data_IF_717860849063
#
_entry.id   IF_717860849063
#
_cell.length_a   1.000
_cell.length_b   1.000
_cell.length_c   1.000
_cell.angle_alpha   90.00
_cell.angle_beta   90.00
_cell.angle_gamma   90.00
#
_symmetry.space_group_name_H-M   'P 1'
#
loop_
_entity.id
_entity.type
_entity.pdbx_description
1 polymer ?
#
# COMPACT_ATOMS: atom_id res chain seq x y z
N UNK A 1 -4.29 18.24 9.15
CA UNK A 1 -4.68 16.51 9.36
C UNK A 1 -3.67 15.84 8.60
N UNK A 2 -2.93 15.35 8.61
CA UNK A 2 -2.34 14.11 7.49
C UNK A 2 -2.46 12.94 8.64
N UNK A 3 -2.54 12.05 7.48
CA UNK A 3 -2.56 10.43 8.43
C UNK A 3 -1.64 9.60 7.96
N UNK A 4 -0.78 8.59 8.16
CA UNK A 4 -0.24 7.83 7.54
C UNK A 4 -0.17 6.01 8.08
N UNK A 5 -0.34 5.43 6.83
CA UNK A 5 -0.43 4.03 6.69
C UNK A 5 0.80 3.80 6.56
N UNK A 6 1.38 2.72 7.12
CA UNK A 6 2.90 1.76 6.70
C UNK A 6 2.49 0.29 6.77
N UNK A 7 2.89 -0.16 5.76
CA UNK A 7 2.11 -1.36 4.81
C UNK A 7 3.15 -2.15 4.21
N UNK A 8 3.26 -3.73 4.31
CA UNK A 8 4.15 -4.38 3.42
C UNK A 8 3.46 -4.95 2.84
N UNK A 9 4.28 -5.49 1.29
CA UNK A 9 3.37 -6.35 0.26
C UNK A 9 5.01 -7.62 1.13
N UNK A 10 4.08 -8.38 1.26
CA UNK A 10 5.22 -10.02 1.01
C UNK A 10 6.28 -10.32 1.33
N UNK A 11 6.65 -9.38 2.29
CA UNK A 11 8.07 -9.28 2.86
C UNK A 11 8.97 -8.32 2.28
N UNK A 12 8.62 -7.95 0.64
CA UNK A 12 9.67 -7.03 -0.15
C UNK A 12 9.81 -5.87 -0.48
N UNK A 13 8.15 -4.90 -0.21
CA UNK A 13 7.76 -4.10 -0.69
C UNK A 13 6.74 -3.12 0.14
N UNK A 14 7.49 -2.28 0.62
CA UNK A 14 7.01 -1.63 1.93
C UNK A 14 6.28 -0.32 1.49
N UNK A 15 5.76 0.06 1.53
CA UNK A 15 4.83 1.55 1.25
C UNK A 15 4.34 2.25 2.35
N UNK A 16 4.80 3.37 2.39
CA UNK A 16 3.67 4.74 3.15
C UNK A 16 2.82 4.86 2.21
N UNK A 17 1.72 5.20 3.29
CA UNK A 17 0.74 6.52 2.37
C UNK A 17 0.47 7.60 3.32
N UNK A 18 0.42 8.63 2.75
CA UNK A 18 -0.25 9.97 3.06
C UNK A 18 -1.30 10.24 2.84
N UNK A 19 -2.26 10.23 3.61
CA UNK A 19 -3.46 11.20 3.06
C UNK A 19 -3.76 12.71 4.05
N UNK A 20 -4.28 13.73 3.80
CA UNK A 20 -4.02 14.68 3.82
C UNK A 20 -5.81 15.58 4.03
N UNK A 21 -6.10 16.00 5.49
CA UNK A 21 -7.41 16.85 5.39
C UNK A 21 -7.10 18.16 5.69
N UNK A 22 -8.32 19.00 4.70
CA UNK A 22 -7.97 20.16 5.08
C UNK A 22 -9.16 21.00 5.16
N UNK A 23 -9.69 21.52 6.45
CA UNK A 23 -10.78 22.08 7.01
C UNK A 23 -11.68 20.93 6.97
N UNK A 24 -11.72 19.80 7.09
CA UNK A 24 -11.80 18.58 8.10
C UNK A 24 -12.42 17.86 6.47
N UNK A 25 -11.96 18.24 5.54
CA UNK A 25 -11.88 17.60 4.05
C UNK A 25 -10.76 17.09 3.54
N UNK A 26 -11.03 16.13 2.47
CA UNK A 26 -10.03 15.39 1.76
C UNK A 26 -9.17 16.20 0.96
N UNK A 27 -8.10 16.59 0.93
CA UNK A 27 -7.12 17.13 -0.22
C UNK A 27 -6.17 16.12 -0.68
N UNK A 28 -6.96 15.46 -2.23
CA UNK A 28 -6.36 14.40 -2.79
C UNK A 28 -4.97 15.11 -3.79
N UNK A 29 -5.05 16.27 -3.34
CA UNK A 29 -3.77 16.89 -4.94
C UNK A 29 -2.50 16.76 -3.72
N UNK A 30 -2.60 16.64 -2.30
CA UNK A 30 -1.73 16.75 -1.27
C UNK A 30 -1.24 15.04 -0.95
N UNK A 31 -2.09 13.95 -1.38
CA UNK A 31 -1.71 12.88 -1.24
C UNK A 31 -0.87 12.00 -1.49
N UNK A 32 0.38 11.51 -0.47
CA UNK A 32 1.74 11.16 -1.49
C UNK A 32 1.88 9.49 -1.18
N UNK A 33 2.22 8.58 -1.59
CA UNK A 33 3.02 7.73 -1.48
C UNK A 33 4.46 7.13 -1.47
N UNK A 34 5.00 6.49 -0.52
CA UNK A 34 6.66 6.02 -0.46
C UNK A 34 6.72 4.96 -0.72
N UNK A 35 7.64 4.92 -1.87
CA UNK A 35 8.28 3.08 -2.02
C UNK A 35 9.30 3.46 -1.11
N UNK A 36 9.11 2.49 0.23
CA UNK A 36 10.15 2.32 1.18
C UNK A 36 11.17 1.47 0.31
N UNK A 37 12.21 1.69 0.35
CA UNK A 37 13.83 0.87 -0.53
C UNK A 37 14.75 0.33 0.19
N UNK A 38 14.96 1.45 1.25
CA UNK A 38 16.18 1.62 2.29
C UNK A 38 15.74 0.55 3.55
N UNK A 39 15.16 -0.52 4.30
CA UNK A 39 14.59 -1.24 5.21
C UNK A 39 14.72 -2.86 4.63
N UNK A 40 15.62 -3.13 5.08
CA UNK A 40 15.84 -4.60 5.12
C UNK A 40 14.63 -5.70 6.53
N UNK A 41 14.00 -6.29 5.83
CA UNK A 41 12.81 -7.16 6.77
C UNK A 41 11.86 -6.16 7.18
N UNK A 42 10.69 -6.55 8.46
CA UNK A 42 9.72 -5.96 8.73
C UNK A 42 10.16 -5.13 10.17
N UNK A 43 10.68 -4.16 9.96
CA UNK A 43 11.09 -3.13 10.50
C UNK A 43 9.84 -1.89 10.49
N UNK A 44 9.12 -1.66 10.84
CA UNK A 44 7.82 -0.84 11.02
C UNK A 44 8.38 0.50 11.44
N UNK A 45 9.50 0.87 12.27
CA UNK A 45 10.54 1.86 12.84
C UNK A 45 11.32 2.78 12.00
N UNK A 46 11.61 1.77 11.03
CA UNK A 46 12.76 2.26 10.07
C UNK A 46 12.14 3.06 8.80
N UNK A 47 10.73 1.85 8.19
CA UNK A 47 9.70 2.25 7.76
C UNK A 47 9.09 3.82 7.51
N UNK A 48 8.55 3.66 8.63
CA UNK A 48 7.70 5.19 9.16
C UNK A 48 8.85 6.35 9.49
N UNK A 49 10.80 5.95 9.55
CA UNK A 49 11.72 7.11 10.08
C UNK A 49 11.54 7.77 8.27
N UNK A 50 11.92 6.49 7.63
CA UNK A 50 12.29 6.94 6.27
C UNK A 50 11.31 7.88 5.56
N UNK A 51 9.80 7.61 5.77
CA UNK A 51 8.43 8.45 5.33
C UNK A 51 7.96 9.77 5.73
N UNK A 52 8.67 9.63 7.62
CA UNK A 52 8.13 10.80 7.74
C UNK A 52 9.83 12.26 7.14
N UNK A 53 11.00 11.12 7.26
CA UNK A 53 12.05 12.18 7.00
C UNK A 53 12.09 13.09 5.15
N UNK A 54 11.13 11.72 4.34
CA UNK A 54 11.08 12.09 3.19
C UNK A 54 9.78 13.65 3.00
N UNK A 55 9.31 13.19 3.82
CA UNK A 55 8.07 14.41 3.59
C UNK A 55 8.80 15.86 4.43
N UNK A 56 8.94 15.44 5.34
CA UNK A 56 10.15 17.05 5.93
C UNK A 56 10.79 17.48 5.60
N UNK A 57 12.01 16.90 4.71
CA UNK A 57 12.96 16.95 3.47
C UNK A 57 12.11 18.06 2.23
N UNK A 58 11.16 17.29 1.70
CA UNK A 58 10.31 17.87 0.56
C UNK A 58 9.54 19.41 0.83
N UNK A 59 9.14 18.83 2.07
CA UNK A 59 7.64 20.42 2.58
C UNK A 59 8.11 20.70 3.95
N UNK A 60 7.92 21.82 4.26
CA UNK A 60 8.04 22.64 5.61
C UNK A 60 6.65 22.73 5.94
N UNK A 61 6.15 22.34 5.33
CA UNK A 61 4.53 23.07 5.80
C UNK A 61 4.59 21.87 7.20
N UNK A 62 3.82 22.51 8.18
CA UNK A 62 3.39 21.78 9.39
C UNK A 62 2.20 21.32 9.33
N UNK A 63 1.58 20.13 9.78
CA UNK A 63 0.33 19.81 9.73
C UNK A 63 0.09 19.88 11.32
N UNK A 64 -1.51 20.39 11.43
CA UNK A 64 -2.14 20.67 12.54
C UNK A 64 -2.22 19.67 13.31
N UNK A 65 -1.93 18.38 13.00
CA UNK A 65 -2.12 17.25 13.68
C UNK A 65 -2.03 15.97 12.96
N UNK A 66 -0.86 15.05 12.99
CA UNK A 66 -0.56 13.89 12.63
C UNK A 66 -0.93 12.42 13.35
N UNK A 67 -1.48 11.62 12.93
CA UNK A 67 -2.48 10.59 13.02
C UNK A 67 -1.61 9.20 12.44
N UNK A 68 -1.20 8.05 13.00
CA UNK A 68 -0.15 7.29 13.27
C UNK A 68 -1.91 5.90 12.50
N UNK A 69 -1.64 5.95 11.54
CA UNK A 69 -2.82 4.42 11.90
C UNK A 69 -2.15 3.21 12.22
N UNK A 70 -2.06 3.58 13.15
CA UNK A 70 -1.50 2.08 14.40
C UNK A 70 -1.57 2.54 15.54
N UNK A 71 -1.36 1.32 16.66
CA UNK A 71 -1.44 1.71 18.00
C UNK A 71 -0.24 2.32 18.68
N UNK A 72 0.22 2.37 20.11
CA UNK A 72 0.76 2.48 21.11
C UNK A 72 2.58 2.44 20.45
N UNK A 73 2.76 1.20 19.20
CA UNK A 73 4.10 1.45 19.04
C UNK A 73 4.49 1.92 17.98
N UNK A 74 3.89 1.91 17.04
CA UNK A 74 3.77 3.44 16.02
C UNK A 74 3.62 4.67 16.41
N UNK A 75 3.06 5.20 17.31
CA UNK A 75 3.15 6.13 17.87
C UNK A 75 4.40 6.65 18.77
N UNK A 76 4.81 5.79 19.54
CA UNK A 76 5.99 5.83 19.80
C UNK A 76 7.34 6.24 19.45
N UNK A 77 6.66 4.90 18.31
CA UNK A 77 7.98 5.15 17.32
C UNK A 77 8.13 6.60 16.84
N UNK A 78 7.04 7.22 16.12
CA UNK A 78 6.79 8.36 15.47
C UNK A 78 6.86 9.81 16.28
N UNK A 79 7.16 9.50 17.86
CA UNK A 79 7.48 10.41 18.54
C UNK A 79 8.84 10.55 18.35
N UNK A 80 9.19 9.65 18.81
CA UNK A 80 11.01 9.90 18.61
C UNK A 80 11.45 10.14 17.45
N UNK A 81 10.91 10.24 16.30
CA UNK A 81 11.24 10.33 14.85
C UNK A 81 10.99 11.79 14.83
N UNK A 82 9.94 12.72 15.07
CA UNK A 82 9.71 13.72 15.26
C UNK A 82 10.85 15.02 16.39
N UNK A 83 10.62 13.74 17.47
CA UNK A 83 11.81 14.47 18.20
C UNK A 83 13.73 14.92 17.82
N UNK A 84 13.88 14.08 16.90
CA UNK A 84 15.34 13.64 15.91
C UNK A 84 14.75 14.62 14.88
N UNK A 85 13.75 14.68 14.38
CA UNK A 85 13.95 15.93 13.41
C UNK A 85 13.73 17.17 13.60
N UNK A 86 14.00 18.07 15.43
CA UNK A 86 13.54 19.05 15.66
C UNK A 86 12.26 19.40 15.56
N UNK A 87 10.91 18.23 15.04
CA UNK A 87 9.31 18.52 15.03
C UNK A 87 8.44 18.18 16.21
N UNK A 88 8.95 17.89 17.27
CA UNK A 88 8.28 17.80 18.78
C UNK A 88 7.23 18.60 18.71
N UNK A 89 6.79 19.72 18.30
CA UNK A 89 5.85 20.42 18.59
C UNK A 89 5.03 20.13 17.43
N UNK A 90 4.88 19.45 16.88
CA UNK A 90 4.07 19.09 15.73
C UNK A 90 3.14 17.77 16.70
N UNK A 91 1.88 17.73 17.22
CA UNK A 91 1.29 16.72 17.82
C UNK A 91 0.54 15.30 16.75
N UNK A 92 0.96 14.72 17.44
CA UNK A 92 0.89 13.11 17.11
C UNK A 92 -0.46 12.34 17.85
N UNK A 93 -0.68 11.75 17.39
CA UNK A 93 -1.58 10.59 18.14
C UNK A 93 -1.62 9.30 17.17
N UNK A 94 -2.11 8.19 17.46
CA UNK A 94 -2.67 6.91 16.98
C UNK A 94 -3.66 6.75 17.07
N UNK A 95 -4.16 6.05 16.29
CA UNK A 95 -5.73 5.52 15.82
C UNK A 95 -5.55 3.94 15.85
N UNK A 96 -6.31 3.29 16.42
CA UNK A 96 -6.34 1.89 15.65
C UNK A 96 -7.69 0.69 16.09
N UNK A 97 -8.19 0.03 15.11
CA UNK A 97 -8.96 -0.78 15.57
C UNK A 97 -8.80 -1.88 16.85
N UNK A 98 -8.75 -1.97 17.82
CA UNK A 98 -8.91 -3.81 18.22
C UNK A 98 -9.57 -4.84 17.81
N UNK A 99 -8.63 -5.74 17.56
CA UNK A 99 -9.04 -6.79 16.57
C UNK A 99 -10.68 -7.55 17.10
N UNK A 100 -12.12 -7.50 16.27
CA UNK A 100 -13.25 -7.55 16.52
C UNK A 100 -14.10 -6.53 17.33
N UNK A 101 -13.32 -5.34 17.28
CA UNK A 101 -13.64 -4.43 17.87
C UNK A 101 -14.38 -3.08 16.92
N UNK A 102 -16.22 -2.59 17.18
CA UNK A 102 -16.24 -2.23 16.75
C UNK A 102 -16.10 -0.49 16.30
N UNK A 103 -15.05 -0.16 17.54
CA UNK A 103 -15.04 1.06 18.24
C UNK A 103 -13.31 1.69 17.80
N UNK A 104 -13.51 2.78 17.53
CA UNK A 104 -11.69 3.28 16.99
C UNK A 104 -11.56 3.30 18.69
N UNK A 105 -10.00 2.90 18.71
CA UNK A 105 -9.10 3.50 19.78
C UNK A 105 -8.22 4.51 19.36
N UNK A 106 -7.94 5.50 20.26
CA UNK A 106 -7.19 6.86 19.91
C UNK A 106 -5.94 6.72 21.01
N UNK A 107 -4.79 6.73 21.16
CA UNK A 107 -3.84 7.19 21.83
C UNK A 107 -2.85 8.04 21.66
N UNK A 108 -2.92 8.67 22.45
CA UNK A 108 -1.83 10.02 22.78
C UNK A 108 -0.87 9.52 23.61
N UNK A 109 0.00 11.11 23.51
CA UNK A 109 1.26 10.62 24.23
C UNK A 109 1.60 10.98 25.59
N UNK A 110 2.04 9.99 26.60
CA UNK A 110 2.14 10.28 27.70
C UNK A 110 0.63 9.93 28.50
N UNK A 111 -0.36 9.19 27.66
CA UNK A 111 -1.45 8.11 28.50
C UNK A 111 -1.33 6.64 28.05
N UNK A 112 -1.84 6.62 29.36
CA UNK A 112 -1.46 4.60 29.38
C UNK A 112 -2.91 3.87 29.06
N UNK A 113 -3.95 5.18 29.28
CA UNK A 113 -5.05 4.52 28.04
C UNK A 113 -5.73 5.16 26.97
N UNK A 114 -5.63 4.59 25.98
CA UNK A 114 -6.48 5.04 24.96
C UNK A 114 -7.75 5.22 24.94
N UNK A 115 -7.99 6.84 24.68
CA UNK A 115 -9.47 6.94 24.53
C UNK A 115 -10.72 6.70 23.82
N UNK A 116 -12.11 6.53 23.65
CA UNK A 116 -12.61 6.53 23.06
C UNK A 116 -13.58 7.33 22.97
N UNK A 117 -14.06 8.03 21.61
CA UNK A 117 -14.68 9.19 21.19
C UNK A 117 -16.37 9.10 21.38
N UNK A 118 -16.79 9.78 21.62
CA UNK A 118 -18.13 9.41 21.62
C UNK A 118 -18.72 9.16 20.22
N UNK A 119 -19.73 7.83 20.49
CA UNK A 119 -19.81 7.11 18.46
C UNK A 119 -20.83 8.25 17.81
N UNK A 120 -21.57 9.12 18.26
CA UNK A 120 -21.94 10.15 17.08
C UNK A 120 -21.43 11.50 17.46
N UNK A 121 -20.05 11.97 17.87
CA UNK A 121 -19.67 12.74 17.84
C UNK A 121 -18.92 13.13 15.53
N UNK A 122 -19.06 14.47 15.62
CA UNK A 122 -18.58 14.99 14.76
C UNK A 122 -16.85 14.40 14.81
N UNK A 123 -16.19 14.52 15.54
CA UNK A 123 -14.54 14.09 15.94
C UNK A 123 -14.76 12.81 15.24
N UNK A 124 -14.90 11.92 16.16
CA UNK A 124 -14.96 10.41 15.38
C UNK A 124 -15.09 10.52 14.23
N UNK A 125 -16.36 11.16 13.36
CA UNK A 125 -16.89 11.05 12.05
C UNK A 125 -15.95 10.95 11.42
N UNK A 126 -14.84 12.69 11.41
CA UNK A 126 -14.01 13.20 10.91
C UNK A 126 -12.29 12.14 10.80
N UNK A 127 -12.34 11.45 12.24
CA UNK A 127 -11.18 10.87 11.96
C UNK A 127 -11.26 9.50 11.43
N UNK A 128 -12.72 8.74 11.70
CA UNK A 128 -12.89 7.90 10.82
C UNK A 128 -12.60 7.96 9.36
N UNK A 129 -13.21 8.59 8.83
CA UNK A 129 -13.28 9.26 7.10
C UNK A 129 -11.72 9.58 6.92
N UNK A 130 -10.91 10.31 7.85
CA UNK A 130 -9.61 10.22 7.59
C UNK A 130 -8.87 8.93 7.44
N UNK A 131 -8.88 7.87 8.21
CA UNK A 131 -8.24 6.95 8.19
C UNK A 131 -8.70 5.67 7.04
N UNK A 132 -10.55 5.74 6.80
CA UNK A 132 -10.81 5.00 5.85
C UNK A 132 -10.32 5.38 4.62
N UNK A 133 -10.49 6.86 4.41
CA UNK A 133 -9.39 7.14 3.05
C UNK A 133 -7.28 6.81 3.03
N UNK A 134 -7.41 6.89 4.17
CA UNK A 134 -6.04 6.81 4.27
C UNK A 134 -5.61 4.68 3.88
N UNK A 135 -6.41 4.22 4.65
CA UNK A 135 -6.80 2.76 4.38
C UNK A 135 -6.88 2.63 2.67
N UNK A 136 -7.93 3.34 1.96
CA UNK A 136 -8.03 3.05 0.39
C UNK A 136 -7.20 3.49 -0.12
N UNK A 137 -5.99 4.12 -0.18
CA UNK A 137 -5.19 5.01 -0.79
C UNK A 137 -4.19 3.90 -0.28
N UNK A 138 -3.81 3.37 0.75
CA UNK A 138 -3.09 2.64 0.79
C UNK A 138 -3.70 0.78 0.17
N UNK A 139 -4.72 0.33 0.22
CA UNK A 139 -5.03 -0.71 -0.27
C UNK A 139 -4.99 -0.53 -1.65
N UNK A 140 -5.62 0.56 -2.76
CA UNK A 140 -5.92 0.79 -3.65
C UNK A 140 -4.10 0.47 -4.30
N UNK A 141 -2.93 1.19 -4.12
CA UNK A 141 -1.99 0.77 -4.16
C UNK A 141 -1.70 -0.44 -4.13
N UNK A 142 -1.48 -1.10 -2.91
CA UNK A 142 -0.89 -2.38 -2.65
C UNK A 142 -1.36 -3.43 -3.98
N UNK A 143 -2.83 -3.09 -4.34
CA UNK A 143 -4.10 -3.83 -5.49
C UNK A 143 -3.03 -3.71 -6.42
N UNK A 144 -2.52 -2.71 -7.17
CA UNK A 144 -1.80 -2.23 -8.31
C UNK A 144 -0.29 -2.72 -8.44
N UNK A 145 0.26 -2.50 -7.10
CA UNK A 145 1.44 -3.16 -6.82
C UNK A 145 1.74 -4.71 -7.42
N UNK A 146 0.73 -5.32 -6.20
CA UNK A 146 0.47 -6.64 -6.38
C UNK A 146 0.30 -7.43 -7.73
N UNK A 147 -0.48 -6.83 -8.53
CA UNK A 147 -1.11 -7.33 -9.63
C UNK A 147 0.12 -6.94 -10.54
N UNK A 148 0.96 -5.85 -10.55
CA UNK A 148 2.07 -5.60 -10.98
C UNK A 148 3.01 -6.90 -11.14
N UNK A 149 3.40 -6.96 -9.69
CA UNK A 149 4.23 -8.26 -8.91
C UNK A 149 3.83 -9.46 -9.70
N UNK A 150 2.70 -9.79 -9.46
CA UNK A 150 2.16 -11.45 -9.49
C UNK A 150 1.89 -11.33 -11.28
N UNK A 151 1.67 -10.08 -12.35
CA UNK A 151 1.98 -10.71 -13.39
C UNK A 151 3.38 -10.66 -14.02
N UNK A 152 4.51 -9.75 -13.23
CA UNK A 152 5.52 -9.94 -13.68
C UNK A 152 6.46 -11.56 -13.06
N UNK A 153 5.76 -11.95 -12.11
CA UNK A 153 6.31 -13.42 -11.93
C UNK A 153 6.11 -14.17 -12.55
N UNK A 154 4.67 -14.73 -13.17
CA UNK A 154 4.43 -15.56 -13.66
C UNK A 154 5.06 -15.64 -15.42
N UNK A 155 5.13 -14.60 -15.60
CA UNK A 155 5.57 -14.32 -17.10
C UNK A 155 7.28 -14.72 -17.14
N UNK A 156 7.73 -14.70 -16.08
CA UNK A 156 8.86 -15.15 -15.76
C UNK A 156 9.19 -16.68 -15.59
N UNK A 157 8.19 -17.04 -15.49
CA UNK A 157 8.28 -18.79 -15.64
C UNK A 157 8.20 -19.27 -16.44
N UNK A 158 7.45 -17.99 -17.72
CA UNK A 158 7.00 -19.21 -19.25
C UNK A 158 8.41 -19.27 -19.85
N UNK A 159 8.95 -20.60 -20.02
CA UNK A 159 10.17 -20.88 -20.71
C UNK A 159 10.44 -20.00 -21.82
N UNK A 160 11.87 -19.40 -21.42
CA UNK A 160 11.69 -18.69 -22.82
C UNK A 160 11.24 -17.35 -22.67
N UNK A 161 10.64 -16.91 -21.74
CA UNK A 161 10.48 -16.10 -21.66
C UNK A 161 11.15 -14.94 -20.38
N UNK A 162 12.32 -14.70 -20.73
CA UNK A 162 13.21 -13.25 -19.81
C UNK A 162 12.61 -12.07 -19.34
N UNK A 163 13.21 -11.86 -18.63
CA UNK A 163 12.78 -10.62 -17.66
C UNK A 163 12.79 -9.48 -18.83
N UNK A 164 13.66 -9.16 -19.64
CA UNK A 164 13.32 -8.11 -20.25
C UNK A 164 12.11 -8.48 -21.80
N UNK A 165 12.13 -9.99 -22.14
CA UNK A 165 10.41 -9.71 -22.33
C UNK A 165 9.40 -10.06 -22.10
N UNK A 166 9.80 -10.53 -20.51
CA UNK A 166 8.37 -9.99 -19.74
C UNK A 166 8.20 -8.64 -19.17
N UNK A 167 8.88 -7.67 -19.12
CA UNK A 167 8.82 -6.12 -19.45
C UNK A 167 8.53 -5.39 -20.30
N UNK A 168 8.63 -6.09 -21.97
CA UNK A 168 8.06 -5.88 -22.52
C UNK A 168 6.51 -5.70 -22.95
N UNK A 169 6.09 -7.18 -22.41
CA UNK A 169 4.60 -7.71 -22.05
C UNK A 169 4.05 -6.76 -21.42
N UNK A 170 4.54 -6.33 -20.60
CA UNK A 170 3.75 -5.64 -19.16
C UNK A 170 4.18 -4.39 -19.54
N UNK A 171 4.65 -3.72 -20.43
CA UNK A 171 4.48 -2.54 -20.94
C UNK A 171 3.68 -2.27 -22.04
N UNK A 172 3.36 -3.05 -23.11
CA UNK A 172 2.89 -3.31 -24.07
C UNK A 172 1.30 -3.86 -23.69
N UNK A 173 0.71 -4.29 -22.17
CA UNK A 173 -0.56 -4.23 -22.32
C UNK A 173 -0.70 -3.12 -21.18
N UNK A 174 -0.13 -2.25 -20.87
CA UNK A 174 -0.38 -1.39 -19.31
C UNK A 174 -1.81 -0.83 -19.33
N UNK A 175 -2.12 -0.91 -20.40
CA UNK A 175 -3.36 0.11 -20.31
C UNK A 175 -5.00 -1.11 -20.58
N UNK A 176 -4.57 -2.56 -19.91
CA UNK A 176 -5.66 -3.50 -20.52
C UNK A 176 -5.70 -3.90 -18.94
N UNK A 177 -7.17 -4.12 -18.95
CA UNK A 177 -8.09 -4.95 -17.37
C UNK A 177 -6.79 -5.89 -16.90
N UNK A 178 -5.63 -6.04 -15.61
CA UNK A 178 -4.87 -7.13 -15.62
C UNK A 178 -6.01 -8.45 -15.11
N UNK A 179 -7.05 -8.31 -14.42
CA UNK A 179 -7.41 -9.74 -14.71
C UNK A 179 -7.66 -9.55 -15.70
N UNK A 180 -7.98 -9.34 -16.58
CA UNK A 180 -8.63 -10.59 -17.79
C UNK A 180 -7.29 -10.90 -18.55
N UNK A 181 -7.35 -11.93 -18.91
CA UNK A 181 -6.17 -13.11 -19.48
C UNK A 181 -6.12 -12.67 -21.29
N UNK A 182 -4.67 -12.61 -21.36
CA UNK A 182 -4.13 -12.38 -22.50
C UNK A 182 -4.32 -13.23 -23.29
N UNK A 183 -4.38 -12.34 -24.58
CA UNK A 183 -5.16 -13.12 -25.59
C UNK A 183 -3.72 -12.87 -26.81
N UNK A 184 -3.56 -13.74 -28.19
CA UNK A 184 -2.93 -13.72 -29.07
C UNK A 184 -2.66 -12.31 -29.46
N UNK A 185 -4.15 -12.04 -30.01
CA UNK A 185 -4.25 -10.19 -30.47
C UNK A 185 -3.80 -8.99 -29.80
N UNK A 186 -3.83 -9.38 -28.06
CA UNK A 186 -3.33 -8.18 -27.23
C UNK A 186 -2.05 -8.32 -27.01
N UNK A 187 -0.97 -9.29 -27.62
CA UNK A 187 0.33 -9.28 -27.69
C UNK A 187 1.12 -9.19 -28.95
N UNK A 188 0.19 -9.30 -29.76
CA UNK A 188 0.86 -8.91 -31.23
C UNK A 188 0.97 -7.37 -31.62
N UNK A 189 2.29 -6.99 -32.27
CA UNK A 189 2.97 -5.97 -32.23
C UNK A 189 4.13 -6.08 -31.26
N UNK A 190 4.28 -6.54 -30.16
CA UNK A 190 4.99 -6.45 -28.82
C UNK A 190 6.59 -6.47 -29.31
N UNK A 191 7.51 -5.15 -29.33
CA UNK A 191 8.78 -5.72 -30.15
C UNK A 191 9.42 -6.31 -29.65
N UNK A 192 9.66 -7.04 -28.73
CA UNK A 192 10.47 -7.82 -28.38
C UNK A 192 10.20 -9.69 -28.02
N UNK A 193 8.58 -9.77 -28.61
CA UNK A 193 8.11 -10.87 -29.07
C UNK A 193 7.82 -11.65 -30.20
N UNK A 194 8.50 -12.82 -30.81
CA UNK A 194 8.11 -13.52 -31.76
C UNK A 194 6.78 -14.17 -31.28
N UNK A 195 6.12 -15.20 -32.77
CA UNK A 195 4.74 -15.43 -32.68
C UNK A 195 4.74 -16.72 -31.61
N UNK A 196 6.20 -17.29 -31.85
CA UNK A 196 6.27 -18.55 -30.70
C UNK A 196 6.74 -17.99 -29.37
N UNK A 197 6.81 -16.96 -28.74
CA UNK A 197 6.85 -16.33 -27.79
C UNK A 197 5.77 -16.23 -27.53
N UNK A 198 4.66 -15.19 -28.57
CA UNK A 198 3.58 -15.28 -27.90
C UNK A 198 2.45 -16.41 -27.90
N UNK A 199 2.76 -17.68 -28.32
CA UNK A 199 2.20 -18.85 -28.31
C UNK A 199 2.26 -19.02 -26.96
N UNK A 200 3.19 -19.36 -26.66
CA UNK A 200 4.04 -20.07 -24.84
C UNK A 200 3.49 -18.93 -23.81
N UNK A 201 3.17 -18.03 -24.31
CA UNK A 201 2.69 -17.32 -23.31
C UNK A 201 0.84 -17.21 -23.02
N UNK A 202 0.36 -17.17 -24.00
CA UNK A 202 -0.89 -17.87 -23.95
C UNK A 202 -1.41 -19.18 -23.27
N UNK A 203 -0.65 -20.08 -24.03
CA UNK A 203 -0.73 -21.00 -23.79
C UNK A 203 -0.24 -21.53 -21.95
N UNK A 204 0.59 -21.52 -21.26
CA UNK A 204 1.20 -21.07 -20.20
C UNK A 204 0.13 -20.58 -19.50
N UNK A 205 -0.42 -19.46 -19.27
CA UNK A 205 -1.34 -18.61 -18.86
C UNK A 205 -2.62 -19.62 -18.90
N UNK A 206 -3.12 -20.20 -20.00
CA UNK A 206 -4.23 -21.22 -20.21
C UNK A 206 -3.86 -22.02 -18.80
N UNK A 207 -2.82 -23.26 -18.52
CA UNK A 207 -2.43 -23.78 -17.69
C UNK A 207 -2.45 -23.39 -16.67
N UNK A 208 -1.98 -22.60 -16.48
CA UNK A 208 -2.06 -22.16 -14.62
C UNK A 208 -3.56 -21.80 -14.29
N UNK A 209 -4.40 -21.29 -15.16
CA UNK A 209 -5.97 -21.01 -14.46
C UNK A 209 -6.82 -22.56 -14.60
N UNK A 210 -6.12 -23.52 -15.54
CA UNK A 210 -6.43 -24.79 -15.27
C UNK A 210 -6.21 -25.94 -13.91
N UNK A 211 -4.99 -25.30 -13.60
CA UNK A 211 -4.43 -26.08 -12.21
C UNK A 211 -5.22 -25.69 -11.07
N UNK A 212 -5.28 -23.75 -11.13
CA UNK A 212 -6.27 -22.97 -9.80
C UNK A 212 -7.16 -23.51 -9.93
N UNK A 213 -8.18 -23.82 -11.05
CA UNK A 213 -9.79 -24.43 -10.83
C UNK A 213 -10.24 -25.81 -10.21
N UNK A 214 -8.97 -26.66 -10.39
CA UNK A 214 -8.85 -28.12 -9.83
C UNK A 214 -8.39 -28.23 -8.56
N UNK A 215 -7.75 -27.46 -8.21
CA UNK A 215 -7.09 -27.11 -6.71
C UNK A 215 -8.16 -26.80 -5.80
N UNK A 216 -9.10 -25.60 -5.84
CA UNK A 216 -10.28 -25.45 -5.66
C UNK A 216 -11.56 -25.78 -5.83
N UNK A 217 -11.28 -26.82 -6.47
CA UNK A 217 -12.87 -28.34 -6.57
C UNK A 217 -11.99 -28.81 -5.31
N UNK A 218 -10.52 -29.15 -5.04
CA UNK A 218 -10.22 -30.66 -4.41
C UNK A 218 -10.32 -30.11 -2.98
N UNK A 219 -10.43 -28.63 -2.39
CA UNK A 219 -10.82 -28.10 -1.02
C UNK A 219 -11.81 -28.11 -0.61
N UNK A 220 -13.27 -28.51 -1.38
CA UNK A 220 -14.28 -28.14 -0.63
C UNK A 220 -15.44 -29.74 -0.20
N UNK A 221 -14.20 -30.80 -0.77
CA UNK A 221 -14.86 -32.32 -0.28
C UNK A 221 -13.56 -32.41 0.55
#
# INVERSE_FOLDING_TARGET
MECYDISTIQGRHAVGSRVVFVDGRADKTLYRRYRIQDVAGQDDFAMLAEVLKRRFEHDASRPDLIVMDGGKGQLGAGLRLLKELNLSEIPMIGMAKERGAKIDRFFLPGRKDAIELKVRSAALRTMQQLRDETHRFAITYHRQLRSKAGQTSWLNQVPGIGPKKAASILKHTAGLNPEQPLTYAMLEGCPSLSAADIGRVVEYQQALHRHQTEDAKTSED
#
